data_IF_659389143680
#
_entry.id   IF_659389143680
#
_cell.length_a   1.000
_cell.length_b   1.000
_cell.length_c   1.000
_cell.angle_alpha   90.00
_cell.angle_beta   90.00
_cell.angle_gamma   90.00
#
_symmetry.space_group_name_H-M   'P 1'
#
loop_
_entity.id
_entity.type
_entity.pdbx_description
1 polymer ?
#
# COMPACT_ATOMS: atom_id res chain seq x y z
N UNK A 1 0.53 -39.67 13.49
CA UNK A 1 -0.83 -38.57 14.02
C UNK A 1 -0.71 -37.65 13.26
N UNK A 2 -1.58 -37.69 12.11
CA UNK A 2 -1.06 -36.47 10.80
C UNK A 2 -1.47 -35.15 10.94
N UNK A 3 -0.58 -33.81 10.54
CA UNK A 3 -1.18 -32.75 11.20
C UNK A 3 -2.42 -32.57 10.75
N UNK A 4 -2.98 -31.31 10.79
CA UNK A 4 -4.49 -31.07 9.98
C UNK A 4 -4.54 -30.09 8.76
N UNK A 5 -5.59 -30.85 8.11
CA UNK A 5 -5.52 -30.23 7.00
C UNK A 5 -5.25 -28.80 6.29
N UNK A 6 -5.86 -28.32 7.73
CA UNK A 6 -5.45 -26.48 7.78
C UNK A 6 -3.91 -26.01 7.18
N UNK A 7 -2.67 -26.68 7.91
CA UNK A 7 -1.65 -26.31 7.83
C UNK A 7 -1.07 -26.72 6.44
N UNK A 8 -1.62 -27.75 5.76
CA UNK A 8 -0.77 -28.10 4.31
C UNK A 8 -1.67 -26.46 3.52
N UNK A 9 -2.71 -25.99 3.62
CA UNK A 9 -3.17 -24.99 2.48
C UNK A 9 -2.38 -23.54 2.57
N UNK A 10 -1.24 -23.34 3.61
CA UNK A 10 -0.46 -22.25 3.45
C UNK A 10 0.80 -22.06 2.98
N UNK A 11 1.74 -23.05 2.60
CA UNK A 11 2.84 -23.33 1.73
C UNK A 11 2.61 -22.84 0.42
N UNK A 12 2.55 -21.66 0.23
CA UNK A 12 3.84 -21.00 -1.06
C UNK A 12 2.45 -21.61 -2.66
N UNK A 13 1.19 -20.97 -2.77
CA UNK A 13 0.60 -20.67 -4.00
C UNK A 13 1.71 -19.61 -4.69
N UNK A 14 1.86 -19.71 -6.09
CA UNK A 14 2.68 -18.79 -6.71
C UNK A 14 1.27 -17.75 -7.37
N UNK A 15 1.78 -16.29 -7.33
CA UNK A 15 1.25 -15.34 -7.33
C UNK A 15 0.24 -15.67 -9.00
N UNK A 16 -1.22 -15.60 -8.65
CA UNK A 16 -1.70 -15.59 -9.57
C UNK A 16 -1.37 -14.32 -10.52
N UNK A 17 -1.15 -15.27 -11.75
CA UNK A 17 -1.10 -13.77 -12.95
C UNK A 17 -1.94 -13.84 -13.71
N UNK A 18 -2.34 -12.92 -14.13
CA UNK A 18 -3.05 -12.47 -15.52
C UNK A 18 -2.91 -12.04 -16.55
N UNK A 19 -3.12 -12.50 -17.53
CA UNK A 19 -2.76 -12.18 -18.61
C UNK A 19 -4.10 -11.66 -19.97
N UNK A 20 -4.46 -10.78 -19.98
CA UNK A 20 -5.13 -10.09 -20.30
C UNK A 20 -4.85 -8.76 -21.05
N UNK A 21 -5.20 -8.51 -22.49
CA UNK A 21 -4.95 -6.48 -22.55
C UNK A 21 -5.87 -5.79 -22.11
N UNK A 22 -6.86 -6.02 -21.27
CA UNK A 22 -7.20 -4.99 -20.55
C UNK A 22 -7.38 -5.82 -19.02
N UNK A 23 -7.07 -5.20 -18.13
CA UNK A 23 -6.97 -5.29 -16.86
C UNK A 23 -8.00 -4.48 -16.18
N UNK A 24 -8.80 -5.13 -15.99
CA UNK A 24 -10.15 -4.28 -15.28
C UNK A 24 -10.30 -4.21 -13.54
N UNK A 25 -10.71 -3.30 -12.89
CA UNK A 25 -10.87 -3.50 -11.52
C UNK A 25 -12.11 -4.12 -11.46
N UNK A 26 -12.83 -4.96 -10.74
CA UNK A 26 -13.33 -5.79 -10.57
C UNK A 26 -13.54 -6.62 -9.18
N UNK A 27 -14.91 -6.97 -8.62
CA UNK A 27 -14.76 -7.74 -7.27
C UNK A 27 -14.49 -9.33 -7.97
N UNK A 28 -14.37 -9.85 -8.64
CA UNK A 28 -14.18 -11.17 -9.30
C UNK A 28 -13.03 -12.03 -8.42
N UNK A 29 -11.94 -11.16 -7.60
CA UNK A 29 -11.18 -11.90 -7.11
C UNK A 29 -11.68 -11.89 -5.31
N UNK A 30 -12.63 -11.20 -5.02
CA UNK A 30 -13.19 -11.24 -3.79
C UNK A 30 -14.33 -12.28 -4.02
N UNK A 31 -15.41 -12.32 -5.32
CA UNK A 31 -16.28 -13.35 -5.00
C UNK A 31 -15.47 -14.71 -4.88
N UNK A 32 -14.69 -14.87 -6.00
CA UNK A 32 -13.62 -16.01 -5.95
C UNK A 32 -13.33 -16.57 -4.60
N UNK A 33 -12.87 -15.49 -3.35
CA UNK A 33 -12.55 -15.93 -2.17
C UNK A 33 -13.67 -16.32 -1.62
N UNK A 34 -14.90 -15.16 -1.59
CA UNK A 34 -16.50 -16.06 -0.69
C UNK A 34 -16.90 -17.62 -1.11
N UNK A 35 -16.47 -17.35 -2.38
CA UNK A 35 -16.70 -19.10 -3.02
C UNK A 35 -15.90 -20.15 -2.94
N UNK A 36 -14.28 -20.15 -2.24
CA UNK A 36 -13.92 -20.44 -1.57
C UNK A 36 -13.45 -20.84 -0.02
N UNK A 37 -15.00 -20.31 0.34
CA UNK A 37 -15.41 -20.22 2.26
C UNK A 37 -14.76 -19.13 3.11
N UNK A 38 -14.64 -18.45 2.38
CA UNK A 38 -14.20 -16.82 3.15
C UNK A 38 -14.90 -16.11 3.50
N UNK A 39 -15.78 -16.04 4.22
CA UNK A 39 -16.32 -14.78 5.39
C UNK A 39 -15.82 -13.33 4.89
N UNK A 40 -14.76 -13.19 5.20
CA UNK A 40 -14.34 -11.69 5.67
C UNK A 40 -12.96 -11.65 4.51
N UNK A 41 -13.06 -11.25 3.65
CA UNK A 41 -11.45 -10.58 2.49
C UNK A 41 -11.35 -9.11 2.66
N UNK A 42 -10.04 -9.36 3.20
CA UNK A 42 -9.19 -7.79 2.71
C UNK A 42 -8.69 -7.96 1.62
N UNK A 43 -8.22 -6.09 0.97
CA UNK A 43 -7.76 -6.03 0.16
C UNK A 43 -6.43 -5.12 0.64
N UNK A 44 -5.12 -5.71 0.33
CA UNK A 44 -3.93 -4.80 0.90
C UNK A 44 -2.67 -4.10 0.11
N UNK A 45 -2.37 -2.64 -0.02
CA UNK A 45 -1.55 -2.46 -0.85
C UNK A 45 -0.64 -1.39 0.09
N UNK A 46 0.51 -0.73 -1.10
CA UNK A 46 1.56 -0.29 -0.01
C UNK A 46 1.78 0.80 -1.11
N UNK A 47 2.54 2.32 -0.45
CA UNK A 47 2.56 3.37 -1.39
C UNK A 47 4.28 4.23 -0.90
N UNK A 48 4.46 4.56 -1.49
CA UNK A 48 6.01 5.42 -1.20
C UNK A 48 7.38 4.58 -1.54
N UNK A 49 7.53 3.71 -2.00
CA UNK A 49 8.58 2.56 -1.74
C UNK A 49 9.81 3.58 -2.88
N UNK A 50 9.84 3.98 -3.92
CA UNK A 50 10.47 4.42 -4.47
C UNK A 50 10.85 5.68 -4.19
N UNK A 51 10.22 6.17 -3.14
CA UNK A 51 10.63 7.77 -2.85
C UNK A 51 11.79 7.99 -1.90
N UNK A 52 12.31 8.89 -2.30
CA UNK A 52 13.77 9.01 -1.69
C UNK A 52 13.76 9.74 -0.14
N UNK A 53 12.25 10.24 0.08
CA UNK A 53 12.43 10.90 1.49
C UNK A 53 10.73 10.32 1.99
N UNK A 54 10.32 10.85 3.13
CA UNK A 54 9.03 10.53 4.16
C UNK A 54 9.09 9.33 4.38
N UNK A 55 7.87 8.39 4.61
CA UNK A 55 7.25 7.25 4.88
C UNK A 55 6.91 6.32 3.69
N UNK A 56 6.75 4.85 4.47
CA UNK A 56 6.07 4.22 3.25
C UNK A 56 4.29 4.03 4.22
N UNK A 57 3.81 4.14 3.08
CA UNK A 57 2.54 3.71 4.20
C UNK A 57 1.67 2.58 2.82
N UNK A 58 1.32 1.49 4.05
CA UNK A 58 0.62 0.37 4.00
C UNK A 58 -1.09 0.88 4.19
N UNK A 59 -2.15 0.17 3.90
CA UNK A 59 -3.27 0.25 4.06
C UNK A 59 -4.25 -0.95 3.80
N UNK A 60 -5.13 -1.95 4.44
CA UNK A 60 -5.92 -3.02 4.45
C UNK A 60 -7.05 -2.75 4.62
N UNK A 61 -7.89 -2.52 3.58
CA UNK A 61 -9.56 -2.54 3.63
C UNK A 61 -10.23 -3.64 3.97
N UNK A 62 -11.43 -3.62 4.44
CA UNK A 62 -12.36 -5.04 4.30
C UNK A 62 -13.90 -4.39 3.62
N UNK A 63 -13.82 -4.79 2.55
CA UNK A 63 -15.36 -4.06 2.40
C UNK A 63 -16.54 -4.83 2.08
N UNK A 64 -17.69 -4.16 2.44
CA UNK A 64 -18.45 -5.01 2.84
C UNK A 64 -19.22 -5.34 1.24
N UNK A 65 -19.92 -6.74 1.11
CA UNK A 65 -20.95 -6.64 0.10
C UNK A 65 -21.58 -5.44 -0.97
N UNK A 66 -22.26 -4.41 0.05
CA UNK A 66 -23.06 -3.74 -0.27
C UNK A 66 -22.53 -2.31 -0.89
N UNK A 67 -20.79 -1.83 -0.65
CA UNK A 67 -19.75 -1.31 -1.04
C UNK A 67 -20.07 -0.65 -2.29
N UNK A 68 -20.13 0.84 -2.77
CA UNK A 68 -20.32 0.98 -4.04
C UNK A 68 -18.88 1.11 -4.68
N UNK A 69 -18.82 0.19 -5.52
CA UNK A 69 -17.25 0.37 -6.49
C UNK A 69 -17.21 1.26 -7.14
N UNK A 70 -18.11 1.65 -7.71
CA UNK A 70 -18.21 2.65 -8.52
C UNK A 70 -17.15 3.76 -8.51
N UNK A 71 -16.22 3.93 -9.91
CA UNK A 71 -15.03 4.39 -10.30
C UNK A 71 -13.67 3.52 -9.35
N UNK A 72 -14.15 3.00 -8.35
CA UNK A 72 -12.81 2.19 -7.96
C UNK A 72 -11.72 1.72 -9.38
N UNK A 73 -10.48 2.18 -9.34
CA UNK A 73 -9.91 1.52 -9.74
C UNK A 73 -8.47 1.48 -9.56
N UNK A 74 -6.96 1.47 -10.33
CA UNK A 74 -5.74 1.61 -9.92
C UNK A 74 -5.50 3.06 -9.80
N UNK A 75 -4.72 3.64 -8.54
CA UNK A 75 -4.65 4.66 -8.20
C UNK A 75 -4.31 5.58 -9.01
N UNK A 76 -3.12 5.39 -9.97
CA UNK A 76 -2.20 5.86 -10.90
C UNK A 76 -3.39 6.40 -12.85
N UNK A 77 -4.37 5.55 -12.50
CA UNK A 77 -5.25 5.98 -13.18
C UNK A 77 -6.81 7.45 -13.13
N UNK A 78 -6.21 7.47 -11.76
CA UNK A 78 -7.28 8.60 -11.24
C UNK A 78 -6.70 9.70 -11.26
N UNK A 79 -7.54 10.93 -11.67
CA UNK A 79 -6.87 12.30 -10.85
C UNK A 79 -6.83 12.65 -9.58
N UNK A 80 -5.89 13.47 -8.89
CA UNK A 80 -5.98 13.69 -7.59
C UNK A 80 -7.22 13.78 -6.65
N UNK A 81 -8.41 14.57 -7.64
CA UNK A 81 -9.72 14.57 -6.90
C UNK A 81 -10.57 13.57 -6.42
N UNK A 82 -10.70 12.32 -7.85
CA UNK A 82 -10.78 11.77 -7.99
C UNK A 82 -10.63 10.74 -6.48
N UNK A 83 -9.62 10.24 -6.39
CA UNK A 83 -8.70 9.67 -5.52
C UNK A 83 -8.97 10.28 -4.13
N UNK A 84 -9.21 11.21 -4.01
CA UNK A 84 -9.75 12.49 -2.64
C UNK A 84 -11.29 11.92 -2.23
N UNK A 85 -11.70 11.91 -3.12
CA UNK A 85 -13.40 11.41 -3.03
C UNK A 85 -13.35 9.82 -2.62
N UNK A 86 -12.45 8.79 -3.63
CA UNK A 86 -13.15 7.56 -3.57
C UNK A 86 -12.44 6.82 -1.83
N UNK A 87 -10.85 7.84 -1.70
CA UNK A 87 -10.64 7.51 -0.14
C UNK A 87 -11.38 7.84 1.00
N UNK A 88 -12.05 9.23 0.65
CA UNK A 88 -13.42 9.44 1.80
C UNK A 88 -14.50 8.84 1.77
N UNK A 89 -14.68 8.03 0.73
CA UNK A 89 -16.04 7.16 0.28
C UNK A 89 -15.57 5.60 0.95
N UNK A 90 -14.31 5.52 1.19
CA UNK A 90 -13.79 3.65 1.52
C UNK A 90 -13.60 4.04 2.56
N UNK A 91 -13.15 5.58 3.75
CA UNK A 91 -13.13 5.49 4.29
C UNK A 91 -14.58 5.34 5.79
N UNK A 92 -15.05 5.80 5.04
CA UNK A 92 -16.95 6.20 5.49
C UNK A 92 -17.74 4.92 5.55
N UNK A 93 -17.37 4.41 4.52
CA UNK A 93 -18.48 3.00 4.00
C UNK A 93 -17.85 1.60 4.16
N UNK A 94 -16.60 1.53 3.70
CA UNK A 94 -15.95 -0.11 4.46
C UNK A 94 -16.14 -0.32 5.42
N UNK A 95 -16.46 -1.91 5.91
CA UNK A 95 -16.47 -2.88 7.28
C UNK A 95 -15.35 -1.75 8.13
N UNK A 96 -14.00 -2.52 7.99
CA UNK A 96 -13.18 -1.92 8.75
C UNK A 96 -11.97 -0.96 7.55
N UNK A 97 -10.77 -0.42 7.72
CA UNK A 97 -9.78 -0.34 7.41
C UNK A 97 -8.74 -0.09 8.11
N UNK A 98 -7.59 -0.04 7.95
CA UNK A 98 -6.36 0.46 9.19
C UNK A 98 -5.31 0.63 7.87
N UNK A 99 -4.31 1.62 8.61
CA UNK A 99 -3.22 2.28 7.76
C UNK A 99 -1.82 1.62 8.71
N UNK A 100 -1.04 1.65 8.00
CA UNK A 100 0.28 1.11 8.85
C UNK A 100 1.36 1.94 8.23
N UNK A 101 2.32 2.57 8.56
CA UNK A 101 3.24 3.56 8.49
C UNK A 101 4.51 2.97 9.15
N UNK A 102 6.02 3.01 8.10
CA UNK A 102 7.12 2.87 8.42
C UNK A 102 7.71 4.09 8.04
N UNK A 103 8.46 4.71 9.21
CA UNK A 103 9.19 6.32 8.76
C UNK A 103 10.46 5.93 8.40
N UNK A 104 11.29 7.04 7.71
CA UNK A 104 12.99 7.02 7.04
C UNK A 104 13.55 6.51 8.21
N UNK A 105 13.74 6.20 9.20
CA UNK A 105 14.47 5.89 9.74
C UNK A 105 14.45 4.54 10.27
N UNK A 106 13.11 3.92 10.00
CA UNK A 106 12.78 2.64 10.49
C UNK A 106 13.49 1.95 8.39
N UNK A 107 13.13 2.43 7.85
CA UNK A 107 13.49 2.27 6.25
C UNK A 107 14.62 2.18 6.12
N UNK A 108 15.96 3.06 6.85
CA UNK A 108 17.36 3.20 6.54
C UNK A 108 17.89 2.10 7.72
N UNK A 109 17.38 1.62 8.67
CA UNK A 109 17.37 0.96 9.64
C UNK A 109 17.25 -0.97 9.02
N UNK A 110 16.17 -0.92 8.32
CA UNK A 110 15.40 -2.38 7.84
C UNK A 110 15.79 -2.68 6.50
N UNK A 111 16.35 -2.07 5.76
CA UNK A 111 15.76 -1.53 4.11
C UNK A 111 14.54 -1.55 3.79
N UNK A 112 14.11 -0.97 2.71
CA UNK A 112 12.75 -0.74 2.15
C UNK A 112 11.57 -1.97 2.03
N UNK A 113 12.09 -3.82 2.08
CA UNK A 113 11.33 -4.22 1.44
C UNK A 113 10.70 -4.56 2.97
N UNK A 114 11.46 -4.97 4.26
CA UNK A 114 11.03 -5.02 5.43
C UNK A 114 10.63 -4.22 5.98
N UNK A 115 10.84 -2.89 5.90
CA UNK A 115 9.96 -1.64 6.23
C UNK A 115 8.61 -1.52 5.48
N UNK A 116 8.11 -2.04 4.65
CA UNK A 116 7.08 -2.02 4.08
C UNK A 116 6.71 -3.90 4.51
N UNK A 117 7.17 -5.00 4.99
CA UNK A 117 6.86 -5.59 5.70
C UNK A 117 6.04 -4.79 7.00
N UNK A 118 6.72 -4.14 7.59
CA UNK A 118 6.44 -3.39 8.96
C UNK A 118 5.30 -2.48 9.03
N UNK A 119 5.16 -1.97 7.72
CA UNK A 119 3.91 -1.00 7.63
C UNK A 119 2.98 -2.00 7.10
N UNK A 120 2.57 -3.00 6.99
CA UNK A 120 1.80 -4.13 6.23
C UNK A 120 1.12 -4.47 7.85
N UNK A 121 2.17 -5.23 8.70
CA UNK A 121 1.86 -5.49 9.64
C UNK A 121 1.16 -4.95 10.17
N UNK A 122 1.78 -3.99 10.46
CA UNK A 122 0.90 -2.73 11.29
C UNK A 122 0.04 -1.98 10.82
N UNK A 123 -0.88 -2.11 9.51
CA UNK A 123 -2.01 -1.86 9.12
C UNK A 123 -3.13 -2.75 9.62
N UNK A 124 -2.49 -4.36 9.41
CA UNK A 124 -3.10 -5.93 9.78
C UNK A 124 -3.87 -5.49 11.34
N UNK A 125 -2.93 -5.10 11.84
CA UNK A 125 -2.57 -5.10 13.35
C UNK A 125 -3.77 -4.14 14.05
N UNK A 126 -3.50 -2.70 13.20
CA UNK A 126 -4.82 -2.07 13.46
C UNK A 126 -6.46 -2.40 12.65
N UNK A 127 -6.60 -2.97 12.22
CA UNK A 127 -7.77 -3.38 12.13
C UNK A 127 -8.97 -3.98 12.77
N UNK A 128 -10.10 -3.27 12.89
CA UNK A 128 -10.88 -4.17 14.17
C UNK A 128 -11.80 -5.07 14.04
N UNK A 129 -11.56 -5.26 12.46
CA UNK A 129 -12.92 -6.69 11.77
C UNK A 129 -11.16 -7.55 11.19
N UNK A 130 -10.79 -8.91 12.21
CA UNK A 130 -9.83 -9.98 11.50
C UNK A 130 -10.69 -10.44 10.15
N UNK A 131 -10.10 -10.12 9.17
CA UNK A 131 -10.15 -11.01 7.46
C UNK A 131 -9.79 -12.48 7.72
N UNK A 132 -10.54 -13.31 7.53
CA UNK A 132 -9.90 -15.10 7.00
C UNK A 132 -9.34 -14.66 5.37
N UNK A 133 -9.13 -13.73 4.61
CA UNK A 133 -7.95 -13.97 3.95
C UNK A 133 -7.53 -12.48 3.23
N UNK A 134 -6.23 -12.29 3.15
CA UNK A 134 -6.25 -10.73 2.83
C UNK A 134 -5.42 -11.40 0.99
N UNK A 135 -5.77 -10.42 0.51
CA UNK A 135 -5.95 -10.50 -0.99
C UNK A 135 -4.33 -9.13 -1.37
N UNK A 136 -3.39 -9.02 -1.72
CA UNK A 136 -2.19 -8.52 -1.16
C UNK A 136 -1.79 -8.23 -3.03
N UNK A 137 -1.28 -6.42 -2.97
CA UNK A 137 -0.45 -6.50 -3.90
C UNK A 137 1.05 -7.54 -4.23
N UNK A 138 1.12 -8.18 -4.88
CA UNK A 138 2.04 -8.74 -5.73
C UNK A 138 2.98 -9.23 -4.33
N UNK A 139 2.90 -8.89 -3.19
CA UNK A 139 4.04 -9.51 -1.98
C UNK A 139 3.10 -10.20 -1.11
N UNK A 140 3.79 -11.71 -0.21
CA UNK A 140 3.47 -11.90 0.51
C UNK A 140 4.21 -11.23 2.20
N UNK A 141 3.43 -11.23 3.15
CA UNK A 141 4.00 -10.53 4.74
C UNK A 141 4.28 -11.42 5.38
N UNK A 142 5.47 -11.97 5.68
CA UNK A 142 5.75 -12.17 6.97
C UNK A 142 5.18 -11.88 8.30
N UNK A 143 5.02 -12.33 9.09
CA UNK A 143 4.67 -12.26 10.17
C UNK A 143 2.92 -12.11 10.64
N UNK A 144 2.31 -11.75 9.13
CA UNK A 144 1.01 -12.14 9.09
C UNK A 144 0.52 -14.08 8.92
N UNK A 145 -0.64 -13.82 10.21
CA UNK A 145 -0.94 -15.22 10.51
C UNK A 145 -2.12 -15.70 9.18
N UNK A 146 -2.78 -14.16 8.94
CA UNK A 146 -4.10 -14.79 8.04
C UNK A 146 -3.31 -15.24 7.17
N UNK A 147 -4.24 -16.08 5.86
CA UNK A 147 -3.87 -16.55 5.09
C UNK A 147 -4.15 -15.52 3.97
N UNK A 148 -3.32 -15.44 3.09
CA UNK A 148 -2.71 -14.54 2.10
C UNK A 148 -2.77 -14.81 0.61
N UNK A 149 -2.98 -14.15 -0.29
CA UNK A 149 -3.41 -14.00 -1.41
C UNK A 149 -2.36 -13.25 -2.58
N UNK A 150 -1.68 -13.57 -2.92
CA UNK A 150 -0.19 -12.64 -3.83
C UNK A 150 -1.43 -12.46 -4.89
N UNK A 151 -1.48 -11.58 -5.54
CA UNK A 151 -1.89 -10.47 -6.84
C UNK A 151 -0.97 -9.77 -7.85
N UNK A 152 -0.14 -10.22 -8.84
CA UNK A 152 0.45 -9.27 -9.69
C UNK A 152 -0.38 -8.49 -10.28
N UNK A 153 -0.26 -7.35 -10.11
CA UNK A 153 -1.00 -5.90 -10.62
C UNK A 153 -2.52 -5.79 -9.98
N UNK A 154 -2.63 -6.05 -8.72
CA UNK A 154 -3.75 -6.54 -7.56
C UNK A 154 -4.63 -5.17 -7.61
N UNK A 155 -3.74 -3.88 -7.19
CA UNK A 155 -4.30 -2.66 -7.84
C UNK A 155 -5.01 -2.18 -8.98
N UNK A 156 -5.25 -3.18 -10.40
CA UNK A 156 -5.91 -2.62 -10.94
C UNK A 156 -6.89 -4.27 -11.45
N UNK A 157 -6.91 -4.70 -10.71
CA UNK A 157 -7.62 -6.39 -10.97
C UNK A 157 -8.72 -6.45 -9.18
N UNK A 158 -8.49 -6.08 -8.63
CA UNK A 158 -9.43 -6.22 -7.28
C UNK A 158 -9.76 -4.95 -7.00
N UNK A 159 -10.89 -4.63 -6.25
CA UNK A 159 -11.40 -3.90 -6.02
C UNK A 159 -11.38 -3.50 -4.65
N UNK A 160 -10.99 -4.56 -3.60
CA UNK A 160 -10.42 -4.10 -2.11
C UNK A 160 -8.88 -3.62 -2.43
N UNK A 161 -8.01 -4.68 -3.52
CA UNK A 161 -6.52 -4.30 -3.10
C UNK A 161 -6.80 -2.13 -3.93
N UNK A 162 -7.16 -2.06 -4.87
CA UNK A 162 -7.46 -0.85 -5.32
C UNK A 162 -8.15 0.31 -4.14
N UNK A 163 -9.09 -0.06 -3.76
CA UNK A 163 -9.32 0.77 -2.54
C UNK A 163 -8.49 0.97 -1.54
N UNK A 164 -8.03 -0.44 -0.98
CA UNK A 164 -6.62 0.12 -0.06
C UNK A 164 -5.16 0.90 -0.48
N UNK A 165 -5.40 0.51 -1.86
CA UNK A 165 -3.92 1.49 -2.82
C UNK A 165 -4.33 3.30 -2.41
N UNK A 166 -5.48 3.35 -2.87
CA UNK A 166 -6.67 4.88 -3.04
C UNK A 166 -6.04 5.53 -1.89
N UNK A 167 -6.66 4.73 -0.62
CA UNK A 167 -5.91 5.10 0.48
C UNK A 167 -4.99 5.72 1.28
N UNK A 168 -4.26 4.37 1.20
CA UNK A 168 -2.84 4.59 1.16
C UNK A 168 -2.58 5.90 0.29
N UNK A 169 -2.64 6.14 -0.72
CA UNK A 169 -1.71 7.00 -1.99
C UNK A 169 -2.22 8.18 -0.97
N UNK A 170 -3.76 8.86 -0.71
CA UNK A 170 -3.87 9.85 -0.29
C UNK A 170 -3.68 10.23 1.11
N UNK A 171 -3.75 9.36 1.90
CA UNK A 171 -2.80 9.76 3.20
C UNK A 171 -1.27 9.61 3.27
N UNK A 172 -0.59 9.29 2.47
CA UNK A 172 0.73 9.76 1.83
C UNK A 172 0.98 10.68 1.33
N UNK A 173 0.02 11.39 0.25
CA UNK A 173 -0.19 12.94 0.32
C UNK A 173 -0.19 13.25 0.69
N UNK A 174 -1.28 13.47 1.57
CA UNK A 174 -1.37 14.16 3.13
C UNK A 174 0.01 14.48 3.85
N UNK A 175 0.52 13.24 4.56
CA UNK A 175 1.64 13.33 4.92
C UNK A 175 3.03 14.04 4.31
N UNK A 176 2.99 13.85 3.00
CA UNK A 176 4.20 15.03 2.16
C UNK A 176 3.93 16.38 2.08
N UNK A 177 2.59 16.45 2.14
CA UNK A 177 2.12 18.11 2.18
C UNK A 177 2.30 18.59 3.38
N UNK A 178 2.38 17.94 4.59
CA UNK A 178 2.66 18.37 5.37
C UNK A 178 4.60 18.43 5.93
N UNK A 179 4.97 17.20 5.47
CA UNK A 179 6.30 17.75 5.36
C UNK A 179 7.17 18.62 4.93
N UNK A 180 5.70 19.14 3.06
CA UNK A 180 6.89 20.33 3.04
C UNK A 180 6.76 21.51 3.70
N UNK A 181 5.58 22.07 4.10
CA UNK A 181 5.87 22.70 5.07
C UNK A 181 6.49 22.70 6.07
N UNK A 182 7.00 21.86 6.62
CA UNK A 182 7.73 21.93 7.83
C UNK A 182 9.24 21.61 6.99
N UNK A 183 9.65 21.28 5.77
CA UNK A 183 10.82 21.66 5.29
C UNK A 183 10.64 21.84 3.95
N UNK A 184 10.74 23.69 3.96
CA UNK A 184 10.38 23.94 2.93
C UNK A 184 11.65 24.35 1.73
N UNK A 185 11.33 24.22 0.20
CA UNK A 185 12.42 24.15 -0.59
C UNK A 185 12.54 22.85 -1.40
N UNK A 186 11.56 21.81 -1.24
CA UNK A 186 12.63 20.31 -1.70
C UNK A 186 10.77 20.24 -2.42
N UNK A 187 9.91 20.93 -2.63
CA UNK A 187 8.75 20.77 -3.47
C UNK A 187 8.10 19.41 -3.23
N UNK A 188 8.23 19.26 -2.05
CA UNK A 188 7.42 18.06 -1.89
C UNK A 188 5.54 18.10 -1.44
N UNK A 189 4.95 18.86 -1.64
CA UNK A 189 3.78 18.91 -2.41
C UNK A 189 3.51 18.67 -3.37
N UNK A 190 4.09 18.79 -4.26
CA UNK A 190 4.36 18.40 -5.87
C UNK A 190 4.80 17.01 -5.77
N UNK A 191 5.94 16.89 -5.80
CA UNK A 191 6.98 15.55 -5.60
C UNK A 191 6.49 13.93 -5.26
N UNK A 192 5.87 14.66 -3.93
CA UNK A 192 5.79 13.35 -2.70
C UNK A 192 7.07 12.41 -2.28
N UNK A 193 7.55 13.31 -2.55
CA UNK A 193 9.48 12.80 -1.92
C UNK A 193 10.20 11.80 -3.09
N UNK A 194 9.23 11.37 -4.05
CA UNK A 194 9.88 11.23 -5.82
C UNK A 194 11.05 11.75 -6.21
N UNK A 195 12.42 11.04 -7.06
CA UNK A 195 13.47 11.91 -7.29
C UNK A 195 13.02 12.24 -8.86
N UNK A 196 12.13 13.13 -8.76
CA UNK A 196 11.67 14.32 -10.05
C UNK A 196 13.06 14.83 -9.98
N UNK A 197 13.26 15.73 -10.92
CA UNK A 197 14.49 16.70 -11.46
C UNK A 197 14.45 17.81 -10.23
N UNK A 198 13.29 18.49 -9.95
CA UNK A 198 13.62 19.38 -8.82
C UNK A 198 13.74 18.82 -7.39
N UNK A 199 13.70 17.53 -6.97
CA UNK A 199 13.79 17.40 -6.15
C UNK A 199 15.03 16.73 -5.84
N UNK A 200 15.82 16.47 -6.80
CA UNK A 200 16.96 16.43 -7.31
C UNK A 200 17.73 17.45 -7.24
N UNK A 201 17.42 18.44 -7.77
CA UNK A 201 18.35 19.77 -7.52
C UNK A 201 18.09 20.60 -5.97
N UNK A 202 16.99 20.81 -5.70
CA UNK A 202 16.70 20.82 -4.34
C UNK A 202 17.45 19.85 -3.54
N UNK A 203 17.92 18.64 -3.82
CA UNK A 203 18.33 18.07 -2.65
C UNK A 203 20.85 18.46 -3.07
N UNK A 204 20.64 18.87 -4.25
CA UNK A 204 22.23 19.46 -4.47
C UNK A 204 22.26 20.74 -3.88
N UNK A 205 21.10 21.66 -3.45
CA UNK A 205 20.93 22.96 -2.88
C UNK A 205 21.32 23.24 -1.44
N UNK A 206 20.33 21.72 -0.68
CA UNK A 206 19.87 22.33 0.68
C UNK A 206 20.68 20.77 1.45
N UNK A 207 21.16 20.10 0.30
CA UNK A 207 22.01 18.78 1.36
C UNK A 207 20.14 18.11 1.53
N UNK A 208 20.37 16.77 2.06
CA UNK A 208 19.04 16.04 2.61
C UNK A 208 18.76 16.33 3.66
N UNK A 209 17.33 16.82 4.37
CA UNK A 209 16.48 17.63 5.06
C UNK A 209 16.91 15.58 6.48
N UNK A 210 16.14 15.11 7.48
CA UNK A 210 15.42 14.41 8.77
C UNK A 210 14.91 13.52 8.11
N UNK A 211 13.94 13.82 6.90
CA UNK A 211 13.18 12.97 6.35
C UNK A 211 13.67 11.97 5.09
N UNK A 212 14.83 12.42 5.06
CA UNK A 212 15.50 11.76 3.97
C UNK A 212 15.45 10.46 3.96
N UNK A 213 15.96 9.21 3.43
CA UNK A 213 16.16 8.08 3.60
C UNK A 213 17.87 8.04 3.02
N UNK A 214 18.66 7.94 4.04
CA UNK A 214 20.04 7.99 3.47
C UNK A 214 20.21 6.87 3.37
N UNK A 215 20.04 5.28 3.10
CA UNK A 215 19.66 4.55 2.52
C UNK A 215 20.27 4.33 1.28
N UNK A 216 19.18 5.21 0.75
CA UNK A 216 18.57 5.05 -0.82
C UNK A 216 19.80 5.85 -1.85
N UNK A 217 20.10 5.35 -2.83
CA UNK A 217 21.10 5.53 -3.30
C UNK A 217 21.03 7.24 -4.15
N UNK A 218 20.07 7.66 -4.06
CA UNK A 218 20.12 8.65 -4.76
C UNK A 218 20.18 10.12 -3.59
N UNK A 219 20.03 9.63 -2.24
CA UNK A 219 20.43 10.46 -1.23
C UNK A 219 21.63 10.44 -0.54
N UNK A 220 22.47 9.29 -1.04
CA UNK A 220 23.13 8.71 -0.09
C UNK A 220 24.80 9.64 -1.03
N UNK A 221 24.74 10.16 -2.17
CA UNK A 221 25.38 11.58 -2.79
C UNK A 221 26.09 12.60 -2.15
N UNK A 222 24.35 12.94 -1.14
CA UNK A 222 24.89 14.31 -0.60
C UNK A 222 25.00 14.12 0.29
N UNK A 223 25.45 12.71 1.09
CA UNK A 223 25.81 12.97 2.62
C UNK A 223 27.06 13.38 2.98
N UNK A 224 28.14 12.98 1.93
CA UNK A 224 30.01 13.96 2.07
C UNK A 224 30.21 14.52 0.57
#
# INVERSE_FOLDING_TARGET
>A
MAAPETERRARGRKPLVYHGDELRCTRALEDQAHADGYAVVAGMDEVGRGALCGPVVACVVVLGDVFDSTGVDDSKRLTAKQREELSARVREKAMAFSVGVADPREIDRLNILRATHLAMVRAVQGLSIGPDVILVDALTVPGVATPQRPIVKGDALSVSIAAASIVAKVMRDEMMRECDRRYPGYGLAHNMGYASDDHRQALRRLGPSEIHRRSFHGTQRWLF
#
